data_IF_008555674095
#
_entry.id   IF_008555674095
#
_cell.length_a   1.000
_cell.length_b   1.000
_cell.length_c   1.000
_cell.angle_alpha   90.00
_cell.angle_beta   90.00
_cell.angle_gamma   90.00
#
_symmetry.space_group_name_H-M   'P 1'
#
loop_
_entity.id
_entity.type
_entity.pdbx_description
1 polymer ?
#
# COMPACT_ATOMS: atom_id res chain seq x y z
N UNK A 1 20.37 -35.39 18.75
CA UNK A 1 19.73 -34.54 18.34
C UNK A 1 20.03 -33.99 16.84
N UNK A 2 20.44 -34.33 15.32
CA UNK A 2 20.97 -33.73 14.63
C UNK A 2 19.99 -33.09 13.79
N UNK A 3 20.42 -31.37 13.74
CA UNK A 3 19.24 -30.55 12.99
C UNK A 3 19.71 -30.42 11.73
N UNK A 4 19.52 -31.50 10.57
CA UNK A 4 19.72 -31.10 9.61
C UNK A 4 18.56 -30.10 8.77
N UNK A 5 19.67 -28.52 7.98
CA UNK A 5 19.00 -28.02 7.40
C UNK A 5 18.71 -28.57 5.72
N UNK A 6 17.17 -28.60 5.92
CA UNK A 6 16.66 -28.97 4.73
C UNK A 6 17.08 -27.58 3.31
N UNK A 7 17.96 -27.83 3.07
CA UNK A 7 17.81 -26.27 1.73
C UNK A 7 17.04 -26.33 0.88
N UNK A 8 15.84 -25.04 0.90
CA UNK A 8 15.00 -25.21 -0.11
C UNK A 8 15.54 -24.63 -1.31
N UNK A 9 15.77 -25.48 -2.04
CA UNK A 9 15.90 -25.47 -3.42
C UNK A 9 14.87 -24.96 -4.28
N UNK A 10 13.95 -24.35 -4.15
CA UNK A 10 12.81 -24.11 -4.77
C UNK A 10 13.47 -22.69 -5.13
N UNK A 11 14.11 -21.65 -4.54
CA UNK A 11 14.27 -20.52 -4.81
C UNK A 11 15.61 -20.33 -5.36
N UNK A 12 15.83 -21.27 -6.16
CA UNK A 12 16.59 -20.58 -7.44
C UNK A 12 16.46 -21.23 -8.46
N UNK A 13 15.10 -21.17 -8.75
CA UNK A 13 14.00 -21.64 -10.12
C UNK A 13 12.93 -20.59 -10.16
N UNK A 14 13.10 -19.33 -9.45
CA UNK A 14 12.40 -18.45 -9.60
C UNK A 14 12.66 -17.47 -10.98
N UNK A 15 11.88 -18.08 -11.79
CA UNK A 15 12.13 -17.36 -12.82
C UNK A 15 10.82 -15.46 -13.04
N UNK A 16 11.77 -14.46 -13.46
CA UNK A 16 11.89 -13.33 -13.55
C UNK A 16 11.50 -12.44 -14.70
N UNK A 17 10.56 -11.91 -14.81
CA UNK A 17 10.54 -10.91 -15.69
C UNK A 17 10.67 -9.47 -16.05
N UNK A 18 11.98 -9.04 -16.70
CA UNK A 18 12.61 -8.13 -17.00
C UNK A 18 12.69 -7.57 -18.16
N UNK A 19 11.71 -6.42 -18.85
CA UNK A 19 11.56 -6.21 -19.55
C UNK A 19 11.06 -6.91 -20.78
N UNK A 20 11.29 -7.84 -21.90
CA UNK A 20 11.05 -8.42 -22.57
C UNK A 20 11.25 -9.82 -22.30
N UNK A 21 12.38 -9.93 -21.42
CA UNK A 21 13.50 -11.14 -21.35
C UNK A 21 13.12 -12.11 -20.40
N UNK A 22 12.88 -13.39 -19.87
CA UNK A 22 13.10 -13.81 -18.47
C UNK A 22 14.74 -14.18 -17.86
N UNK A 23 14.73 -13.98 -16.98
CA UNK A 23 16.03 -14.41 -16.51
C UNK A 23 15.80 -14.92 -15.09
N UNK A 24 16.65 -15.64 -14.73
CA UNK A 24 16.76 -16.33 -13.42
C UNK A 24 17.07 -15.17 -12.29
N UNK A 25 16.17 -15.28 -11.27
CA UNK A 25 16.46 -14.25 -10.28
C UNK A 25 18.10 -14.40 -9.13
N UNK A 26 18.89 -15.01 -9.42
CA UNK A 26 19.51 -15.50 -9.30
C UNK A 26 21.08 -14.77 -10.30
N UNK A 27 20.63 -14.60 -11.33
CA UNK A 27 21.61 -13.98 -12.53
C UNK A 27 21.31 -12.53 -12.86
N UNK A 28 20.57 -11.83 -11.62
CA UNK A 28 20.21 -10.73 -11.95
C UNK A 28 21.07 -9.43 -10.93
N UNK A 29 21.63 -8.61 -12.43
CA UNK A 29 22.50 -7.46 -11.60
C UNK A 29 21.98 -6.50 -11.26
N UNK A 30 20.54 -6.39 -11.38
CA UNK A 30 20.25 -5.14 -10.45
C UNK A 30 19.02 -5.25 -9.47
N UNK A 31 18.71 -4.12 -9.14
CA UNK A 31 17.78 -4.18 -7.79
C UNK A 31 16.41 -4.50 -8.02
N UNK A 32 16.00 -5.43 -8.37
CA UNK A 32 14.90 -6.41 -8.52
C UNK A 32 14.47 -6.69 -6.96
N UNK A 33 12.79 -6.14 -7.12
CA UNK A 33 11.74 -6.80 -5.95
C UNK A 33 10.92 -8.08 -6.00
N UNK A 34 11.25 -9.19 -5.98
CA UNK A 34 9.77 -9.96 -6.45
C UNK A 34 9.24 -10.31 -5.32
N UNK A 35 7.75 -10.17 -5.60
CA UNK A 35 6.77 -10.36 -4.83
C UNK A 35 5.74 -11.73 -4.86
N UNK A 36 5.95 -12.77 -4.57
CA UNK A 36 4.68 -13.67 -4.86
C UNK A 36 3.27 -13.44 -4.34
N UNK A 37 2.72 -14.34 -4.75
CA UNK A 37 1.05 -13.83 -5.01
C UNK A 37 0.67 -14.70 -4.02
N UNK A 38 1.31 -15.57 -3.41
CA UNK A 38 1.01 -16.22 -1.56
C UNK A 38 1.09 -15.39 -0.06
N UNK A 39 1.90 -14.26 -0.71
CA UNK A 39 1.75 -13.03 0.05
C UNK A 39 0.41 -12.26 -0.75
N UNK A 40 0.18 -11.76 -1.91
CA UNK A 40 -1.03 -11.21 -1.94
C UNK A 40 -1.97 -11.46 -1.77
N UNK A 41 -2.46 -12.49 -1.93
CA UNK A 41 -3.83 -13.62 -1.05
C UNK A 41 -3.98 -13.50 0.56
N UNK A 42 -3.16 -13.12 1.28
CA UNK A 42 -3.50 -12.83 2.49
C UNK A 42 -4.06 -11.58 3.17
N UNK A 43 -4.30 -10.62 1.79
CA UNK A 43 -4.59 -9.54 2.50
C UNK A 43 -6.03 -9.19 1.53
N UNK A 44 -7.10 -9.38 2.28
CA UNK A 44 -8.62 -8.95 1.32
C UNK A 44 -8.58 -7.67 0.63
N UNK A 45 -7.35 -7.12 -0.11
CA UNK A 45 -7.18 -5.05 -0.55
C UNK A 45 -8.11 -5.46 -1.96
N UNK A 46 -8.58 -4.73 -2.22
CA UNK A 46 -8.78 -4.14 -3.70
C UNK A 46 -7.90 -3.70 -4.46
N UNK A 47 -7.11 -3.02 -3.84
CA UNK A 47 -5.90 -2.19 -4.76
C UNK A 47 -4.92 -3.65 -4.12
N UNK A 48 -3.69 -4.01 -5.91
CA UNK A 48 -2.65 -4.92 -5.09
C UNK A 48 -1.47 -4.21 -5.00
N UNK A 49 -1.78 -3.04 -4.63
CA UNK A 49 -0.49 -2.04 -4.29
C UNK A 49 -0.51 -1.62 -3.01
N UNK A 50 -1.67 -2.01 -2.18
CA UNK A 50 -1.68 -1.49 -0.92
C UNK A 50 -1.15 -3.27 -0.07
N UNK A 51 -1.48 -4.00 -1.09
CA UNK A 51 -0.61 -5.20 -0.64
C UNK A 51 0.92 -5.31 -0.57
N UNK A 52 1.52 -4.64 -1.18
CA UNK A 52 3.07 -4.54 -1.34
C UNK A 52 3.33 -3.59 -0.45
N UNK A 53 2.69 -3.24 0.46
CA UNK A 53 3.09 -2.10 1.68
C UNK A 53 4.14 -2.87 2.48
N UNK A 54 5.01 -2.28 2.83
CA UNK A 54 6.10 -3.12 4.02
C UNK A 54 7.01 -4.66 3.52
N UNK A 55 6.20 -4.94 2.33
CA UNK A 55 7.13 -6.17 1.80
C UNK A 55 8.13 -6.03 0.67
N UNK A 56 8.34 -4.47 -0.14
CA UNK A 56 9.18 -4.22 -0.79
C UNK A 56 9.85 -3.15 -0.26
N UNK A 57 11.44 -3.68 0.32
CA UNK A 57 11.85 -2.43 0.69
C UNK A 57 12.77 -1.53 -0.33
N UNK A 58 12.24 -0.09 0.79
CA UNK A 58 12.72 1.19 -0.09
C UNK A 58 11.34 1.77 -1.02
N UNK A 59 10.22 1.13 -0.76
CA UNK A 59 8.99 1.00 -1.46
C UNK A 59 8.03 2.08 -0.02
N UNK A 60 7.06 2.81 -0.62
CA UNK A 60 6.27 3.45 0.28
C UNK A 60 5.13 3.43 -0.55
N UNK A 61 4.24 2.47 0.55
CA UNK A 61 2.68 2.70 -0.19
C UNK A 61 1.80 3.33 0.74
N UNK A 62 1.53 4.81 0.19
CA UNK A 62 0.29 5.80 1.32
C UNK A 62 -0.77 5.55 0.71
N UNK A 63 -1.59 5.05 1.67
CA UNK A 63 -3.61 4.93 1.52
C UNK A 63 -4.10 5.43 2.31
N UNK A 64 -5.42 6.14 2.41
CA UNK A 64 -6.53 6.45 2.72
C UNK A 64 -7.36 5.09 3.33
N UNK A 65 -8.38 5.92 4.27
CA UNK A 65 -9.59 4.91 4.33
C UNK A 65 -10.59 4.71 3.41
N UNK A 66 -10.56 5.34 2.05
CA UNK A 66 -11.18 5.05 1.07
C UNK A 66 -11.55 3.65 0.57
N UNK A 67 -12.41 3.58 0.59
CA UNK A 67 -12.71 1.56 -0.32
C UNK A 67 -12.61 1.49 -1.79
N UNK A 68 -12.09 2.53 -2.61
CA UNK A 68 -12.13 2.47 -3.74
C UNK A 68 -10.64 3.37 -4.14
N UNK A 69 -10.35 3.87 -2.82
CA UNK A 69 -8.53 4.33 -3.11
C UNK A 69 -7.61 3.92 -3.27
N UNK A 70 -7.13 4.28 -3.94
CA UNK A 70 -5.68 3.82 -4.95
C UNK A 70 -4.58 4.67 -3.85
N UNK A 71 -3.36 3.23 -3.97
CA UNK A 71 -2.11 3.39 -3.11
C UNK A 71 -1.42 4.68 -3.98
N UNK A 72 -0.87 5.60 -2.88
CA UNK A 72 0.32 6.37 -3.85
C UNK A 72 1.23 6.17 -3.48
N UNK A 73 2.02 5.14 -4.46
CA UNK A 73 3.40 4.40 -4.40
C UNK A 73 4.63 5.15 -4.65
N UNK A 74 5.63 5.31 -4.00
CA UNK A 74 6.61 5.61 -4.05
C UNK A 74 8.12 5.04 -4.05
N UNK A 75 8.28 4.80 -5.10
CA UNK A 75 10.04 4.02 -4.82
C UNK A 75 11.14 4.51 -4.94
N UNK A 76 11.89 4.68 -3.62
CA UNK A 76 13.27 5.39 -2.82
C UNK A 76 12.88 6.66 -2.90
N UNK A 77 11.72 6.82 -2.46
CA UNK A 77 11.53 8.48 -2.12
C UNK A 77 11.28 9.54 -2.86
N UNK A 78 11.49 10.56 -3.09
CA UNK A 78 10.99 11.89 -3.79
C UNK A 78 12.04 11.71 -4.64
N UNK A 79 12.01 11.09 -5.91
CA UNK A 79 13.22 12.09 -7.21
C UNK A 79 12.88 13.65 -8.00
N UNK A 80 11.31 13.83 -7.74
CA UNK A 80 11.51 15.23 -8.29
C UNK A 80 10.63 15.80 -7.93
N UNK A 81 11.20 17.01 -7.94
CA UNK A 81 10.19 17.97 -6.91
C UNK A 81 9.03 19.10 -7.97
N UNK A 82 9.27 18.71 -9.28
CA UNK A 82 8.33 19.33 -10.38
C UNK A 82 7.93 18.91 -11.34
N UNK A 83 7.71 17.43 -11.63
CA UNK A 83 7.58 16.28 -11.84
C UNK A 83 6.39 15.36 -11.44
N UNK A 84 5.35 14.53 -12.44
CA UNK A 84 4.57 13.56 -11.54
C UNK A 84 6.21 12.87 -10.95
N UNK A 85 5.47 12.18 -9.61
CA UNK A 85 6.66 10.76 -9.08
C UNK A 85 6.63 9.68 -8.57
N UNK A 86 5.17 9.29 -9.39
CA UNK A 86 4.58 7.45 -10.04
C UNK A 86 5.20 7.48 -10.48
N UNK A 87 5.26 5.61 -10.36
CA UNK A 87 6.24 4.64 -10.96
C UNK A 87 5.07 4.31 -12.31
N UNK A 88 6.54 3.89 -13.19
CA UNK A 88 5.71 3.36 -14.64
C UNK A 88 5.31 1.66 -14.39
N UNK A 89 3.80 1.21 -14.47
CA UNK A 89 3.00 0.38 -14.16
C UNK A 89 3.12 -0.24 -15.80
N UNK A 90 3.16 -1.68 -15.38
CA UNK A 90 3.49 -2.56 -16.98
C UNK A 90 2.78 -3.90 -16.34
N UNK A 91 1.62 -4.39 -17.33
CA UNK A 91 0.74 -5.69 -17.26
C UNK A 91 0.81 -6.34 -18.45
N UNK A 92 1.20 -7.45 -18.16
CA UNK A 92 1.76 -8.39 -19.52
C UNK A 92 2.38 -7.51 -20.56
N UNK A 93 3.62 -6.82 -20.12
CA UNK A 93 4.14 -6.18 -21.69
C UNK A 93 3.61 -4.54 -21.64
N UNK A 94 2.54 -4.59 -21.11
CA UNK A 94 1.80 -3.42 -21.77
C UNK A 94 2.13 -2.36 -20.84
N UNK A 95 2.76 -0.90 -21.13
CA UNK A 95 2.40 0.49 -19.90
C UNK A 95 1.65 0.13 -19.61
N UNK A 96 0.87 0.72 -18.54
CA UNK A 96 0.04 1.70 -18.12
C UNK A 96 0.27 2.90 -17.36
N UNK A 97 -0.56 3.89 -17.40
CA UNK A 97 -0.99 5.33 -16.27
C UNK A 97 -1.81 5.31 -15.93
N UNK A 98 -3.01 3.94 -15.92
CA UNK A 98 -4.26 4.19 -15.38
C UNK A 98 -4.01 3.61 -13.72
N UNK A 99 -5.03 4.42 -13.09
CA UNK A 99 -5.10 3.68 -11.51
C UNK A 99 -5.26 1.81 -11.75
N UNK A 100 -4.30 1.29 -10.86
CA UNK A 100 -4.33 -0.38 -10.70
C UNK A 100 -5.47 -1.02 -10.06
N UNK A 101 -6.65 0.21 -9.62
CA UNK A 101 -8.00 -0.23 -8.43
C UNK A 101 -8.69 -0.84 -9.55
N UNK A 102 -8.55 -1.19 -10.78
CA UNK A 102 -9.39 -1.75 -11.63
C UNK A 102 -8.60 -3.36 -11.81
N UNK A 103 -7.62 -3.62 -11.74
CA UNK A 103 -7.01 -4.69 -11.51
C UNK A 103 -7.53 -5.73 -10.58
N UNK A 104 -7.36 -6.74 -10.70
CA UNK A 104 -8.49 -7.90 -9.84
C UNK A 104 -6.87 -8.75 -9.45
N UNK A 105 -6.45 -8.42 -8.74
CA UNK A 105 -5.35 -8.78 -7.19
C UNK A 105 -5.64 -10.73 -7.40
N UNK A 106 -6.88 -11.44 -7.69
CA UNK A 106 -6.54 -12.66 -7.81
C UNK A 106 -6.19 -13.10 -9.24
N UNK A 107 -6.10 -12.40 -10.52
CA UNK A 107 -5.57 -12.68 -11.53
C UNK A 107 -4.27 -12.19 -11.39
N UNK A 108 -3.48 -11.37 -10.26
CA UNK A 108 -2.13 -11.58 -10.27
C UNK A 108 -1.01 -12.84 -10.47
N UNK A 109 0.16 -12.88 -11.31
CA UNK A 109 0.76 -14.19 -10.55
C UNK A 109 1.89 -14.01 -10.09
N UNK A 110 2.51 -12.97 -10.16
CA UNK A 110 3.74 -12.44 -9.89
C UNK A 110 3.81 -10.63 -9.88
N UNK A 111 4.66 -9.89 -9.11
CA UNK A 111 4.69 -8.27 -9.08
C UNK A 111 6.26 -8.24 -8.90
N UNK A 112 6.61 -7.62 -9.85
CA UNK A 112 8.16 -7.08 -10.14
C UNK A 112 8.41 -5.84 -9.79
N UNK A 113 9.18 -5.78 -9.14
CA UNK A 113 9.64 -3.88 -8.32
C UNK A 113 11.12 -3.66 -9.23
N UNK A 114 11.42 -2.83 -9.95
CA UNK A 114 12.72 -2.91 -10.75
C UNK A 114 12.69 -1.24 -10.21
N UNK A 115 13.66 -1.05 -8.91
CA UNK A 115 13.98 -0.38 -8.06
C UNK A 115 15.27 0.90 -8.92
N UNK A 116 15.91 -0.23 -9.26
CA UNK A 116 16.96 0.79 -10.05
C UNK A 116 16.89 0.84 -11.97
N UNK A 117 17.54 2.58 -12.03
CA UNK A 117 17.64 3.37 -13.27
C UNK A 117 18.81 2.01 -14.05
N UNK A 118 19.50 1.20 -13.34
CA UNK A 118 20.07 0.51 -14.91
C UNK A 118 18.99 -1.03 -15.40
N UNK A 119 18.37 -1.33 -14.20
CA UNK A 119 17.18 -2.43 -14.46
C UNK A 119 15.78 -1.84 -15.18
N UNK A 120 15.72 -0.62 -14.87
CA UNK A 120 14.85 0.48 -15.15
C UNK A 120 14.55 0.84 -16.65
N UNK A 121 15.77 0.75 -17.24
CA UNK A 121 16.40 2.09 -18.24
C UNK A 121 15.46 1.32 -19.51
N UNK A 122 15.84 -0.24 -19.78
CA UNK A 122 15.19 -0.79 -20.37
C UNK A 122 13.66 -0.13 -21.02
N UNK A 123 12.51 0.26 -19.76
CA UNK A 123 11.43 0.93 -20.50
C UNK A 123 11.74 2.60 -21.06
N UNK A 124 12.70 2.83 -20.79
CA UNK A 124 13.30 4.33 -21.15
C UNK A 124 12.88 5.69 -20.30
N UNK A 125 12.95 6.67 -20.53
CA UNK A 125 12.67 8.17 -19.53
C UNK A 125 11.46 8.06 -18.64
N UNK A 126 10.31 7.51 -18.42
CA UNK A 126 9.35 7.65 -17.81
C UNK A 126 9.49 6.35 -16.64
N UNK A 127 10.43 5.21 -16.93
CA UNK A 127 10.88 4.47 -15.33
C UNK A 127 11.64 4.77 -14.67
N UNK A 128 12.18 6.24 -14.93
CA UNK A 128 12.90 7.32 -13.51
C UNK A 128 12.38 7.25 -12.33
N UNK A 129 11.23 6.57 -12.02
CA UNK A 129 10.72 6.84 -10.71
C UNK A 129 10.84 5.31 -10.36
N UNK A 130 10.90 4.24 -11.12
CA UNK A 130 11.13 3.16 -11.02
C UNK A 130 9.97 2.33 -11.96
N UNK A 131 9.85 1.23 -12.16
CA UNK A 131 9.07 0.47 -12.57
C UNK A 131 8.21 -0.65 -11.78
N UNK A 132 6.85 -0.86 -11.79
CA UNK A 132 6.13 -2.12 -11.25
C UNK A 132 5.77 -3.07 -12.59
N UNK A 133 6.88 -3.98 -12.79
CA UNK A 133 5.69 -5.40 -13.63
C UNK A 133 4.51 -6.24 -13.16
N UNK A 134 3.44 -5.95 -13.44
CA UNK A 134 2.43 -7.36 -13.07
C UNK A 134 2.48 -8.25 -13.92
N UNK A 135 2.56 -9.62 -14.00
CA UNK A 135 2.05 -10.84 -14.64
C UNK A 135 1.12 -11.30 -13.95
N UNK A 136 0.11 -11.63 -15.55
CA UNK A 136 -1.19 -12.21 -14.83
C UNK A 136 -0.77 -13.86 -15.25
N UNK A 137 -1.69 -14.88 -14.38
CA UNK A 137 -2.16 -16.00 -14.60
C UNK A 137 -2.36 -16.27 -16.02
N UNK A 138 -1.39 -17.37 -16.20
CA UNK A 138 -1.94 -17.51 -18.01
C UNK A 138 -2.11 -19.16 -17.58
N UNK A 139 -3.07 -19.79 -18.70
CA UNK A 139 -3.42 -21.22 -18.26
C UNK A 139 -1.97 -22.35 -18.86
N UNK A 140 -1.47 -22.94 -17.72
CA UNK A 140 -0.72 -23.95 -18.27
C UNK A 140 -1.04 -25.30 -19.06
N UNK A 141 0.16 -25.70 -20.14
CA UNK A 141 -0.32 -26.29 -20.84
C UNK A 141 -0.28 -27.85 -20.29
N UNK A 142 -0.80 -28.70 -21.12
CA UNK A 142 -0.88 -30.03 -19.88
C UNK A 142 -1.11 -30.22 -18.83
N UNK A 143 -1.74 -28.97 -18.05
CA UNK A 143 -2.11 -28.72 -16.72
C UNK A 143 -3.96 -29.16 -16.42
N UNK A 144 -4.36 -29.91 -15.76
CA UNK A 144 -5.90 -30.82 -15.36
C UNK A 144 -6.54 -28.94 -15.27
N UNK A 145 -7.87 -29.10 -15.61
CA UNK A 145 -8.74 -27.67 -15.57
C UNK A 145 -8.51 -27.79 -14.20
N UNK A 146 -7.92 -26.43 -13.55
CA UNK A 146 -8.13 -26.39 -12.16
C UNK A 146 -9.55 -24.84 -11.83
N UNK A 147 -10.06 -25.27 -11.26
CA UNK A 147 -11.33 -23.75 -10.85
C UNK A 147 -11.39 -23.75 -9.28
N UNK A 148 -10.89 -22.31 -9.18
CA UNK A 148 -11.05 -22.04 -7.73
C UNK A 148 -12.14 -21.12 -7.34
N UNK A 149 -12.67 -21.23 -6.50
CA UNK A 149 -14.21 -20.26 -5.81
C UNK A 149 -13.63 -20.04 -4.37
N UNK A 150 -13.96 -18.20 -4.91
CA UNK A 150 -13.49 -17.27 -3.46
C UNK A 150 -14.93 -16.45 -2.78
N UNK A 151 -14.72 -16.48 -1.79
CA UNK A 151 -16.18 -15.62 -1.17
C UNK A 151 -15.50 -15.25 -0.18
N UNK A 152 -15.66 -13.68 0.08
CA UNK A 152 -15.17 -13.07 1.55
C UNK A 152 -16.55 -12.12 1.74
N UNK A 153 -16.73 -12.47 3.79
CA UNK A 153 -17.43 -11.45 4.07
C UNK A 153 -16.63 -10.73 5.15
N UNK A 154 -16.67 -9.29 4.65
CA UNK A 154 -16.17 -8.73 6.12
C UNK A 154 -17.03 -7.75 6.66
N UNK A 155 -16.93 -7.33 7.44
CA UNK A 155 -17.41 -6.06 8.31
C UNK A 155 -16.66 -5.80 8.54
N UNK A 156 -16.55 -3.87 8.33
CA UNK A 156 -15.56 -2.61 8.93
C UNK A 156 -16.35 -2.18 9.96
N UNK A 157 -15.12 -1.65 11.10
CA UNK A 157 -16.00 -1.33 12.67
C UNK A 157 -14.94 0.39 12.40
N UNK A 158 -15.43 1.23 13.09
CA UNK A 158 -14.26 2.30 13.38
C UNK A 158 -13.58 1.81 14.78
N UNK A 159 -12.41 1.73 14.75
CA UNK A 159 -11.83 1.22 16.41
C UNK A 159 -12.00 2.84 17.27
N UNK A 160 -11.70 2.94 18.47
CA UNK A 160 -11.44 4.42 19.28
C UNK A 160 -10.52 4.71 18.93
N UNK A 161 -9.28 4.37 18.33
CA UNK A 161 -8.18 5.06 17.80
C UNK A 161 -7.89 5.92 16.79
N UNK A 162 -9.30 5.38 15.92
CA UNK A 162 -9.63 6.23 14.41
C UNK A 162 -10.47 7.67 14.63
N UNK A 163 -11.44 7.26 15.99
CA UNK A 163 -12.23 8.36 16.60
C UNK A 163 -11.25 9.52 17.10
N UNK A 164 -11.12 11.03 17.16
CA UNK A 164 -10.86 11.94 17.81
C UNK A 164 -11.56 12.52 19.24
N UNK A 165 -10.72 12.17 20.31
CA UNK A 165 -11.38 12.25 21.26
C UNK A 165 -11.68 13.97 21.65
N UNK A 166 -13.14 14.05 21.16
CA UNK A 166 -13.88 15.49 21.50
C UNK A 166 -14.19 15.32 22.79
N UNK A 167 -14.43 16.71 23.03
CA UNK A 167 -14.82 17.00 24.85
C UNK A 167 -16.31 17.39 24.86
N UNK A 168 -16.82 16.54 26.13
CA UNK A 168 -18.11 16.44 26.01
C UNK A 168 -18.45 17.87 26.42
N UNK A 169 -19.69 17.89 26.27
CA UNK A 169 -20.68 19.30 26.94
C UNK A 169 -20.01 19.95 28.28
N UNK A 170 -19.81 19.03 29.18
CA UNK A 170 -19.14 19.48 30.64
C UNK A 170 -17.58 19.91 30.39
N UNK A 171 -17.03 18.67 30.26
CA UNK A 171 -15.42 18.84 29.72
C UNK A 171 -15.01 20.27 28.67
N UNK A 172 -16.59 20.58 28.25
CA UNK A 172 -15.97 22.07 27.07
C UNK A 172 -16.74 23.60 28.19
N UNK A 173 -17.44 23.32 29.21
CA UNK A 173 -17.71 24.10 30.07
C UNK A 173 -17.03 24.10 31.22
N UNK A 174 -16.10 22.82 31.61
CA UNK A 174 -14.75 23.12 32.33
C UNK A 174 -13.38 24.13 31.64
N UNK A 175 -13.35 23.78 30.78
CA UNK A 175 -12.28 24.07 29.94
C UNK A 175 -12.44 25.82 29.05
N UNK A 176 -13.84 25.97 29.54
CA UNK A 176 -14.30 27.98 29.20
C UNK A 176 -13.85 28.56 30.51
N UNK A 177 -14.24 27.73 31.82
CA UNK A 177 -14.28 28.71 33.12
C UNK A 177 -12.80 28.40 33.50
N UNK A 178 -11.90 27.21 33.10
CA UNK A 178 -10.47 27.06 32.98
C UNK A 178 -9.90 28.56 32.21
N UNK A 179 -10.33 28.97 31.71
CA UNK A 179 -9.86 30.26 30.64
C UNK A 179 -10.42 31.64 31.10
N UNK A 180 -11.53 31.42 31.57
CA UNK A 180 -12.24 32.77 31.98
C UNK A 180 -10.96 32.70 33.37
N UNK A 181 -11.12 31.80 34.34
CA UNK A 181 -10.16 32.03 34.73
C UNK A 181 -8.49 31.96 35.13
N UNK A 182 -8.21 32.14 34.12
CA UNK A 182 -6.85 32.04 33.51
C UNK A 182 -6.67 33.68 32.98
N UNK A 183 -7.64 34.58 32.73
CA UNK A 183 -8.07 35.65 32.60
C UNK A 183 -8.02 36.68 32.95
N UNK A 184 -8.33 35.87 34.56
CA UNK A 184 -8.62 36.68 35.88
C UNK A 184 -10.24 37.95 35.21
N UNK A 185 -11.30 36.70 34.54
CA UNK A 185 -12.33 36.79 34.68
C UNK A 185 -13.70 36.02 35.37
N UNK A 186 -14.88 36.45 35.77
CA UNK A 186 -15.38 35.66 36.34
C UNK A 186 -16.05 34.70 35.83
N UNK A 187 -15.75 33.22 35.94
CA UNK A 187 -16.25 32.45 34.57
C UNK A 187 -17.75 31.99 34.47
N UNK A 188 -18.61 32.70 35.56
CA UNK A 188 -19.88 32.41 35.02
C UNK A 188 -20.68 33.75 34.00
N UNK A 189 -20.18 34.44 34.53
CA UNK A 189 -20.12 35.88 33.37
C UNK A 189 -19.55 35.50 32.04
N UNK A 190 -18.49 34.68 31.66
CA UNK A 190 -17.47 34.52 30.36
C UNK A 190 -18.29 33.13 29.86
N UNK A 191 -18.83 32.22 30.53
CA UNK A 191 -19.66 31.38 30.34
C UNK A 191 -20.82 31.52 29.48
N UNK A 192 -21.63 32.71 30.33
CA UNK A 192 -23.25 33.48 30.10
C UNK A 192 -23.06 33.86 28.64
N UNK A 193 -21.48 34.69 28.45
CA UNK A 193 -21.52 35.36 26.77
C UNK A 193 -21.37 34.34 25.77
N UNK A 194 -21.34 33.06 26.53
CA UNK A 194 -21.01 31.84 24.75
C UNK A 194 -22.69 31.21 25.34
N UNK A 195 -23.59 31.29 26.04
CA UNK A 195 -24.61 30.58 25.91
C UNK A 195 -24.55 29.41 26.89
N UNK A 196 -23.68 29.37 28.09
CA UNK A 196 -23.50 28.14 28.66
C UNK A 196 -23.53 28.80 30.18
N UNK A 197 -24.66 27.54 30.63
CA UNK A 197 -24.85 27.74 32.30
C UNK A 197 -23.93 26.55 32.76
N UNK A 198 -23.02 27.52 33.53
CA UNK A 198 -22.29 26.36 34.67
C UNK A 198 -23.29 26.14 35.62
N UNK A 199 -24.45 26.39 35.98
CA UNK A 199 -24.74 26.56 37.46
C UNK A 199 -25.92 25.29 37.28
N UNK A 200 -26.00 24.67 35.72
CA UNK A 200 -27.36 23.80 35.63
C UNK A 200 -26.75 22.46 35.71
#
# INVERSE_FOLDING_TARGET
>A
MEVTLQEDANDLQEVVVTGYTTQRKADLTGSVAVVSTKNLKTTSETDPMRALQGRVPGMTVTTDGSPIGSGTVRIRGIGSFNSSQDPLYIIDGVPTNMALNTLNTNDIESMQVLKDAASASIYGSRASNGVIIITTKKGKKGSKVAVDFSANLTAQFYSNQSKMKLMNSSQYATAMAQAALNDGLDPVAYAANYGIDLNA
#
